data_IF_974214963722
#
_entry.id   IF_974214963722
#
_cell.length_a   1.000
_cell.length_b   1.000
_cell.length_c   1.000
_cell.angle_alpha   90.00
_cell.angle_beta   90.00
_cell.angle_gamma   90.00
#
_symmetry.space_group_name_H-M   'P 1'
#
loop_
_entity.id
_entity.type
_entity.pdbx_description
1 polymer ?
#
# COMPACT_ATOMS: atom_id res chain seq x y z
N UNK A 1 32.19 27.39 10.56
CA UNK A 1 31.35 26.56 11.91
C UNK A 1 30.74 25.35 10.71
N UNK A 2 30.86 24.14 10.89
CA UNK A 2 30.23 23.24 10.38
C UNK A 2 29.24 22.88 11.07
N UNK A 3 27.86 22.86 10.17
CA UNK A 3 27.20 22.20 10.96
C UNK A 3 26.81 20.58 11.00
N UNK A 4 26.80 20.51 12.25
CA UNK A 4 26.57 18.94 12.72
C UNK A 4 25.44 18.42 12.60
N UNK A 5 24.78 17.77 11.52
CA UNK A 5 23.67 17.09 11.10
C UNK A 5 23.98 15.90 12.44
N UNK A 6 23.06 15.91 12.82
CA UNK A 6 22.14 15.09 14.07
C UNK A 6 21.11 14.07 13.81
N UNK A 7 22.16 12.93 13.03
CA UNK A 7 21.95 11.83 12.64
C UNK A 7 20.79 11.31 13.73
N UNK A 8 19.60 11.05 14.34
CA UNK A 8 19.13 10.02 15.68
C UNK A 8 19.29 9.36 15.17
N UNK A 9 20.08 8.18 15.84
CA UNK A 9 20.80 6.76 15.69
C UNK A 9 19.00 6.13 16.46
N UNK A 10 18.55 5.36 15.62
CA UNK A 10 17.05 4.46 15.82
C UNK A 10 17.99 2.96 16.26
N UNK A 11 17.73 2.66 17.51
CA UNK A 11 17.95 1.82 17.90
C UNK A 11 17.89 0.34 17.27
N UNK A 12 18.70 -0.53 17.31
CA UNK A 12 18.66 -1.90 16.24
C UNK A 12 17.64 -2.94 17.02
N UNK A 13 16.54 -2.52 17.21
CA UNK A 13 15.52 -3.62 17.79
C UNK A 13 14.09 -3.45 17.30
N UNK A 14 13.75 -3.37 16.04
CA UNK A 14 12.25 -3.09 15.74
C UNK A 14 12.50 -4.38 14.36
N UNK A 15 11.71 -5.38 14.77
CA UNK A 15 11.47 -6.50 14.93
C UNK A 15 10.98 -6.95 13.06
N UNK A 16 12.15 -7.34 12.64
CA UNK A 16 11.44 -8.47 11.39
C UNK A 16 10.27 -9.37 11.82
N UNK A 17 9.40 -9.23 11.31
CA UNK A 17 8.36 -10.26 11.34
C UNK A 17 8.87 -11.55 10.88
N UNK A 18 9.21 -12.27 11.45
CA UNK A 18 10.01 -13.96 11.67
C UNK A 18 8.78 -14.68 11.23
N UNK A 19 8.54 -15.03 9.83
CA UNK A 19 7.28 -15.58 9.82
C UNK A 19 7.28 -17.07 10.43
N UNK A 20 8.67 -17.48 10.80
CA UNK A 20 8.48 -18.74 11.98
C UNK A 20 7.48 -18.24 13.38
N UNK A 21 6.72 -17.12 13.85
CA UNK A 21 5.80 -16.62 14.77
C UNK A 21 4.60 -16.28 14.18
N UNK A 22 3.86 -16.99 13.40
CA UNK A 22 2.84 -16.12 12.89
C UNK A 22 1.95 -16.45 14.08
N UNK A 23 1.44 -15.71 14.84
CA UNK A 23 0.50 -15.86 16.17
C UNK A 23 -1.10 -16.65 15.03
N UNK A 24 -1.03 -17.91 15.18
CA UNK A 24 -2.83 -17.98 14.74
C UNK A 24 -3.93 -17.83 15.79
N UNK A 25 -3.73 -17.84 17.01
CA UNK A 25 -4.71 -17.34 17.78
C UNK A 25 -4.72 -15.83 16.90
N UNK A 26 -4.24 -14.82 16.69
CA UNK A 26 -4.62 -13.63 16.30
C UNK A 26 -5.29 -13.59 15.46
N UNK A 27 -4.42 -14.40 14.52
CA UNK A 27 -4.88 -14.20 12.77
C UNK A 27 -6.96 -14.99 12.94
N UNK A 28 -7.04 -16.05 13.41
CA UNK A 28 -8.17 -16.53 13.71
C UNK A 28 -9.22 -15.17 14.61
N UNK A 29 -8.55 -14.30 15.71
CA UNK A 29 -9.15 -13.64 16.15
C UNK A 29 -10.40 -12.23 15.21
N UNK A 30 -8.50 -12.38 14.58
CA UNK A 30 -8.87 -10.98 13.60
C UNK A 30 -10.25 -11.57 12.56
N UNK A 31 -9.98 -12.53 11.77
CA UNK A 31 -10.77 -13.11 10.71
C UNK A 31 -12.14 -13.03 11.69
N UNK A 32 -12.70 -13.47 13.21
CA UNK A 32 -13.72 -13.53 13.18
C UNK A 32 -14.40 -12.15 13.57
N UNK A 33 -13.39 -10.94 14.13
CA UNK A 33 -13.75 -9.94 14.40
C UNK A 33 -14.51 -9.54 12.46
N UNK A 34 -13.47 -9.77 11.74
CA UNK A 34 -13.94 -9.30 10.46
C UNK A 34 -15.16 -9.60 9.93
N UNK A 35 -15.56 -10.73 10.03
CA UNK A 35 -17.10 -11.63 9.77
C UNK A 35 -18.11 -11.23 11.07
N UNK A 36 -17.80 -10.56 12.69
CA UNK A 36 -19.25 -10.27 12.49
C UNK A 36 -19.60 -8.39 12.53
N UNK A 37 -18.25 -8.20 12.26
CA UNK A 37 -18.29 -6.71 11.47
C UNK A 37 -18.76 -6.25 9.94
N UNK A 38 -18.64 -7.00 9.39
CA UNK A 38 -18.61 -6.95 8.15
C UNK A 38 -18.22 -5.83 7.33
N UNK A 39 -17.18 -4.92 7.85
CA UNK A 39 -16.64 -3.57 7.64
C UNK A 39 -16.77 -3.62 5.64
N UNK A 40 -17.07 -2.62 5.35
CA UNK A 40 -16.55 -1.47 4.12
C UNK A 40 -15.28 -1.90 4.02
N UNK A 41 -15.15 -2.34 2.25
CA UNK A 41 -13.78 -2.10 2.28
C UNK A 41 -13.71 -1.26 1.09
N UNK A 42 -13.18 0.23 0.67
CA UNK A 42 -13.22 0.58 -0.28
C UNK A 42 -12.13 0.15 -1.39
N UNK A 43 -11.70 -0.35 -2.74
CA UNK A 43 -11.17 -0.92 -2.92
C UNK A 43 -10.61 0.05 -4.64
N UNK A 44 -9.82 0.73 -5.16
CA UNK A 44 -9.38 1.25 -6.03
C UNK A 44 -8.61 0.56 -6.53
N UNK A 45 -8.65 -0.37 -7.31
CA UNK A 45 -7.55 -1.51 -7.94
C UNK A 45 -7.73 -1.49 -9.81
N UNK A 46 -6.93 -2.51 -10.48
CA UNK A 46 -7.05 -2.18 -11.85
C UNK A 46 -7.92 -3.46 -12.23
N UNK A 47 -8.42 -2.97 -13.75
CA UNK A 47 -9.76 -3.43 -13.67
C UNK A 47 -9.10 -5.77 -14.28
N UNK A 48 -8.14 -5.74 -14.38
CA UNK A 48 -7.27 -7.16 -14.47
C UNK A 48 -7.74 -8.18 -13.34
N UNK A 49 -7.30 -7.34 -11.87
CA UNK A 49 -7.63 -7.89 -10.29
C UNK A 49 -9.07 -7.75 -9.74
N UNK A 50 -10.00 -6.72 -10.68
CA UNK A 50 -11.14 -6.71 -9.76
C UNK A 50 -11.84 -7.39 -9.02
N UNK A 51 -12.23 -8.11 -9.67
CA UNK A 51 -13.01 -9.62 -9.61
C UNK A 51 -12.49 -10.33 -8.52
N UNK A 52 -10.91 -10.58 -8.43
CA UNK A 52 -10.38 -11.36 -7.98
C UNK A 52 -10.09 -10.54 -6.42
N UNK A 53 -10.41 -9.27 -6.35
CA UNK A 53 -9.81 -8.40 -5.09
C UNK A 53 -11.12 -8.64 -4.39
N UNK A 54 -12.42 -8.29 -4.93
CA UNK A 54 -14.08 -8.18 -4.82
C UNK A 54 -13.95 -9.81 -3.99
N UNK A 55 -13.67 -10.97 -4.78
CA UNK A 55 -14.06 -11.90 -4.26
C UNK A 55 -12.93 -12.45 -3.25
N UNK A 56 -11.75 -11.97 -3.24
CA UNK A 56 -10.99 -12.03 -1.67
C UNK A 56 -11.63 -11.53 -0.58
N UNK A 57 -11.98 -9.83 -0.94
CA UNK A 57 -13.11 -9.44 0.14
C UNK A 57 -13.99 -9.79 0.66
N UNK A 58 -15.06 -10.49 -0.16
CA UNK A 58 -15.72 -11.41 0.38
C UNK A 58 -15.11 -12.60 1.48
N UNK A 59 -14.62 -13.21 0.54
CA UNK A 59 -14.10 -14.72 1.28
C UNK A 59 -13.94 -14.60 2.83
N UNK A 60 -13.19 -13.18 3.18
CA UNK A 60 -12.56 -12.60 4.36
C UNK A 60 -13.60 -11.98 5.46
N UNK A 61 -15.72 -12.35 4.87
CA UNK A 61 -16.23 -11.75 5.63
C UNK A 61 -15.88 -9.93 5.43
N UNK A 62 -15.19 -9.22 4.71
CA UNK A 62 -15.75 -8.09 4.63
C UNK A 62 -16.57 -7.86 3.34
N UNK A 63 -17.29 -6.60 3.15
CA UNK A 63 -17.84 -5.75 1.84
C UNK A 63 -17.29 -5.47 1.19
N UNK A 64 -16.77 -5.52 -0.21
CA UNK A 64 -16.20 -4.62 -1.03
C UNK A 64 -16.53 -3.60 -1.73
N UNK A 65 -16.01 -2.78 -2.04
CA UNK A 65 -16.57 -1.77 -3.20
C UNK A 65 -15.64 -1.30 -4.10
N UNK A 66 -15.50 -1.56 -5.46
CA UNK A 66 -14.96 -1.02 -6.00
C UNK A 66 -14.82 0.04 -7.29
N UNK A 67 -15.85 1.45 -6.25
CA UNK A 67 -15.96 2.50 -6.72
C UNK A 67 -14.11 3.19 -7.54
N UNK A 68 -14.36 3.87 -8.54
CA UNK A 68 -13.09 4.64 -9.19
C UNK A 68 -13.48 5.38 -9.56
N UNK A 69 -14.66 6.60 -9.69
CA UNK A 69 -15.29 7.73 -10.32
C UNK A 69 -14.09 9.07 -9.11
N UNK A 70 -14.16 10.01 -9.69
CA UNK A 70 -13.06 11.00 -8.60
C UNK A 70 -14.55 11.49 -8.00
N UNK A 71 -15.76 11.79 -8.47
CA UNK A 71 -17.11 12.73 -7.71
C UNK A 71 -17.54 11.89 -6.88
N UNK A 72 -17.34 10.77 -6.76
CA UNK A 72 -17.53 9.42 -5.52
C UNK A 72 -17.15 8.88 -5.10
N UNK A 73 -15.70 8.46 -4.67
CA UNK A 73 -14.81 7.87 -4.00
C UNK A 73 -14.60 8.87 -2.76
N UNK A 74 -14.57 9.97 -2.58
CA UNK A 74 -14.43 10.65 -1.17
C UNK A 74 -15.96 10.46 -0.72
N UNK A 75 -17.04 9.88 -0.97
CA UNK A 75 -18.28 9.81 0.14
C UNK A 75 -17.88 8.07 -0.08
N UNK A 76 -17.36 7.61 -0.79
CA UNK A 76 -17.55 6.08 -0.69
C UNK A 76 -16.41 5.99 0.26
N UNK A 77 -15.02 6.21 0.33
CA UNK A 77 -14.40 5.93 1.44
C UNK A 77 -14.73 6.71 2.89
N UNK A 78 -15.32 7.77 2.84
CA UNK A 78 -16.00 8.42 4.22
C UNK A 78 -16.77 7.51 4.72
N UNK A 79 -17.88 6.23 4.00
CA UNK A 79 -18.08 5.12 4.72
C UNK A 79 -17.57 3.59 4.61
N UNK A 80 -16.35 3.74 4.66
CA UNK A 80 -15.37 2.73 4.39
C UNK A 80 -15.18 2.57 5.90
N UNK A 81 -14.77 0.99 5.98
CA UNK A 81 -13.53 0.82 7.13
C UNK A 81 -11.75 0.63 6.68
N UNK A 82 -11.77 0.69 5.95
CA UNK A 82 -10.50 0.52 4.91
C UNK A 82 -10.42 1.32 3.59
N UNK A 83 -9.56 1.48 3.34
CA UNK A 83 -8.84 1.53 1.58
C UNK A 83 -8.14 1.44 0.87
N UNK A 84 -7.97 0.16 0.31
CA UNK A 84 -6.81 -0.23 -0.73
C UNK A 84 -6.68 0.12 -1.82
N UNK A 85 -5.04 0.61 -2.22
CA UNK A 85 -5.32 1.17 -3.70
C UNK A 85 -4.19 0.13 -4.12
N UNK A 86 -4.60 0.12 -5.67
CA UNK A 86 -3.40 -0.60 -6.62
C UNK A 86 -2.61 0.21 -7.70
N UNK A 87 -1.26 0.83 -8.11
CA UNK A 87 -0.88 1.40 -8.95
C UNK A 87 -0.71 0.73 -10.10
N UNK A 88 -1.55 -0.40 -10.74
CA UNK A 88 -1.69 -1.26 -11.73
C UNK A 88 -2.45 -0.71 -12.38
N UNK A 89 -2.16 -0.46 -14.04
CA UNK A 89 -2.97 -0.12 -15.03
C UNK A 89 -3.64 1.52 -14.71
N UNK A 90 -2.87 2.19 -14.51
CA UNK A 90 -2.96 4.14 -13.64
C UNK A 90 -3.48 4.64 -15.42
N UNK A 91 -4.93 5.60 -14.46
CA UNK A 91 -5.23 6.61 -15.95
C UNK A 91 -5.53 8.04 -14.76
N UNK A 92 -5.85 8.92 -15.46
CA UNK A 92 -5.39 10.32 -14.88
C UNK A 92 -7.03 10.24 -14.35
N UNK A 93 -7.97 9.51 -14.73
CA UNK A 93 -8.99 9.84 -13.22
C UNK A 93 -8.91 8.82 -12.37
N UNK A 94 -8.07 8.29 -12.67
CA UNK A 94 -7.81 6.54 -11.57
C UNK A 94 -6.54 7.41 -10.49
N UNK A 95 -5.94 8.17 -11.17
CA UNK A 95 -4.36 8.82 -10.05
C UNK A 95 -5.12 9.91 -9.58
N UNK A 96 -5.97 10.58 -9.82
CA UNK A 96 -7.17 11.54 -9.38
C UNK A 96 -7.94 11.39 -8.20
N UNK A 97 -8.48 9.97 -8.63
CA UNK A 97 -9.45 9.19 -7.68
C UNK A 97 -8.75 8.85 -6.44
N UNK A 98 -7.52 8.04 -6.84
CA UNK A 98 -6.69 8.04 -5.34
C UNK A 98 -6.00 8.93 -4.20
N UNK A 99 -5.83 9.60 -5.01
CA UNK A 99 -5.18 11.07 -4.08
C UNK A 99 -6.81 11.41 -3.27
N UNK A 100 -7.78 12.06 -4.03
CA UNK A 100 -9.56 12.03 -3.67
C UNK A 100 -9.97 11.15 -2.31
N UNK A 101 -9.48 9.84 -2.64
CA UNK A 101 -10.07 8.57 -1.43
C UNK A 101 -9.01 8.75 0.02
N UNK A 102 -7.62 9.03 -0.68
CA UNK A 102 -6.86 9.03 0.32
C UNK A 102 -7.06 10.24 1.17
N UNK A 103 -7.27 10.97 0.87
CA UNK A 103 -7.30 12.16 1.60
C UNK A 103 -8.74 12.22 2.61
N UNK A 104 -9.54 11.81 1.97
CA UNK A 104 -10.63 10.94 2.82
C UNK A 104 -10.55 10.52 3.95
N UNK A 105 -9.58 9.58 3.33
CA UNK A 105 -9.24 7.94 4.43
C UNK A 105 -8.43 9.02 5.41
N UNK A 106 -7.42 9.84 5.03
CA UNK A 106 -6.83 10.51 6.27
C UNK A 106 -7.74 11.46 7.13
N UNK A 107 -8.76 12.05 6.74
CA UNK A 107 -9.81 13.09 7.11
C UNK A 107 -10.52 11.56 8.38
N UNK A 108 -11.08 10.81 7.99
CA UNK A 108 -11.57 10.02 8.80
C UNK A 108 -10.54 9.03 9.80
N UNK A 109 -9.41 9.25 9.20
CA UNK A 109 -8.63 8.08 10.45
C UNK A 109 -8.57 6.33 10.17
N UNK A 110 -9.01 6.25 8.83
CA UNK A 110 -9.01 4.83 8.46
C UNK A 110 -7.72 4.52 7.40
N UNK A 111 -7.52 2.93 8.29
CA UNK A 111 -6.02 2.57 7.57
C UNK A 111 -6.19 2.87 6.21
N UNK A 112 -5.07 2.57 5.21
CA UNK A 112 -4.90 2.38 4.09
C UNK A 112 -3.70 1.71 3.39
N UNK A 113 -4.29 0.71 2.59
CA UNK A 113 -2.96 0.01 1.92
C UNK A 113 -2.86 0.19 0.86
N UNK A 114 -1.47 0.51 0.03
CA UNK A 114 -1.10 0.75 -1.18
C UNK A 114 -0.11 -0.39 -1.71
N UNK A 115 -0.70 -1.09 -2.91
CA UNK A 115 0.29 -1.55 -3.65
C UNK A 115 0.85 -0.99 -4.88
N UNK A 116 2.62 -0.58 -4.24
CA UNK A 116 3.29 0.05 -5.80
C UNK A 116 3.50 -0.73 -7.03
N UNK A 117 2.87 -1.91 -7.83
CA UNK A 117 2.65 -2.60 -8.39
C UNK A 117 3.11 -1.57 -10.52
N UNK A 118 4.39 -2.01 -10.26
CA UNK A 118 4.97 -1.67 -11.82
C UNK A 118 5.47 0.01 -11.71
N UNK A 119 5.68 0.42 -10.39
CA UNK A 119 6.07 1.83 -10.33
C UNK A 119 7.65 1.79 -11.01
N UNK A 120 8.34 0.69 -11.04
CA UNK A 120 9.66 0.74 -12.20
C UNK A 120 9.64 0.86 -13.71
N UNK A 121 8.56 0.61 -13.63
CA UNK A 121 7.75 0.35 -15.34
C UNK A 121 8.02 2.18 -16.04
N UNK A 122 7.88 2.73 -15.39
CA UNK A 122 7.88 4.37 -16.13
C UNK A 122 8.03 5.56 -15.00
N UNK A 123 8.64 6.60 -15.65
CA UNK A 123 9.12 8.19 -14.58
C UNK A 123 7.17 8.31 -14.29
N UNK A 124 6.50 8.53 -15.00
CA UNK A 124 5.25 8.89 -14.41
C UNK A 124 4.67 8.07 -13.39
N UNK A 125 4.90 7.03 -13.48
CA UNK A 125 4.43 6.00 -12.32
C UNK A 125 5.58 6.49 -10.52
N UNK A 126 6.72 6.24 -10.92
CA UNK A 126 7.28 6.36 -9.95
C UNK A 126 7.38 7.92 -9.53
N UNK A 127 7.11 8.95 -10.25
CA UNK A 127 7.17 10.31 -9.28
C UNK A 127 5.57 10.56 -8.95
N UNK A 128 4.34 9.48 -9.29
CA UNK A 128 3.11 9.73 -9.25
C UNK A 128 3.57 8.97 -7.09
N UNK A 129 4.40 8.04 -7.27
CA UNK A 129 4.56 7.32 -5.70
C UNK A 129 4.49 7.84 -5.30
N UNK A 130 6.36 8.49 -5.31
CA UNK A 130 7.26 9.23 -4.61
C UNK A 130 5.96 10.90 -3.94
N UNK A 131 5.19 11.57 -4.96
CA UNK A 131 4.30 12.51 -4.91
C UNK A 131 3.36 12.03 -3.96
N UNK A 132 2.87 10.61 -4.14
CA UNK A 132 1.88 10.19 -3.24
C UNK A 132 2.40 10.21 -1.64
N UNK A 133 3.52 9.30 -1.46
CA UNK A 133 4.23 8.92 -0.15
C UNK A 133 4.57 10.73 0.57
N UNK A 134 4.82 11.53 -0.07
CA UNK A 134 5.13 13.15 0.35
C UNK A 134 3.70 13.50 1.09
N UNK A 135 2.91 13.54 1.00
CA UNK A 135 1.51 13.89 0.93
C UNK A 135 0.53 12.45 2.12
N UNK A 136 0.82 11.69 1.90
CA UNK A 136 0.10 10.66 2.65
C UNK A 136 1.14 10.00 3.46
N UNK A 137 0.29 9.04 4.44
CA UNK A 137 1.09 8.09 5.18
C UNK A 137 0.18 6.50 5.14
N UNK A 138 0.48 6.16 3.96
CA UNK A 138 0.08 4.84 4.02
C UNK A 138 0.25 3.67 5.39
N UNK A 139 -0.68 2.78 5.89
CA UNK A 139 -0.53 1.75 7.39
C UNK A 139 0.21 1.00 6.43
N UNK A 140 0.18 0.60 5.31
CA UNK A 140 1.15 -0.79 4.83
C UNK A 140 1.45 0.08 3.44
N UNK A 141 2.53 -0.48 2.58
CA UNK A 141 2.72 -0.15 1.21
C UNK A 141 3.76 -1.76 0.62
N UNK A 142 2.72 -2.00 0.09
CA UNK A 142 3.35 -3.06 -0.47
C UNK A 142 3.59 -3.31 -2.00
N UNK A 143 5.25 -3.95 -2.68
CA UNK A 143 5.95 -4.08 -3.49
C UNK A 143 6.54 -5.11 -3.77
N UNK A 144 7.64 -5.78 -5.14
CA UNK A 144 8.19 -6.36 -4.97
C UNK A 144 9.54 -5.69 -4.59
N UNK A 145 10.57 -6.46 -4.35
CA UNK A 145 12.20 -5.59 -4.20
C UNK A 145 12.23 -4.66 -4.85
N UNK A 146 12.26 -4.65 -6.30
CA UNK A 146 12.91 -3.74 -6.91
C UNK A 146 11.75 -2.52 -7.29
N UNK A 147 10.60 -2.77 -6.55
CA UNK A 147 9.84 -1.43 -6.25
C UNK A 147 10.08 -0.73 -5.00
N UNK A 148 10.30 -1.45 -3.78
CA UNK A 148 10.46 -0.99 -2.70
C UNK A 148 11.97 -0.24 -3.05
N UNK A 149 12.85 -0.42 -3.60
CA UNK A 149 14.29 -0.30 -3.80
C UNK A 149 13.69 1.30 -5.17
N UNK A 150 13.35 0.90 -5.73
CA UNK A 150 13.23 2.43 -6.61
C UNK A 150 12.21 3.77 -5.44
N UNK A 151 11.56 2.89 -4.75
CA UNK A 151 10.97 3.69 -3.79
C UNK A 151 12.33 4.77 -2.63
N UNK A 152 13.26 3.81 -2.53
CA UNK A 152 14.27 4.63 -1.78
C UNK A 152 15.46 5.65 -2.38
N UNK A 153 15.10 5.54 -3.84
CA UNK A 153 16.24 5.79 -4.66
C UNK A 153 17.41 4.59 -4.92
N UNK A 154 17.03 3.80 -4.99
CA UNK A 154 18.36 2.72 -5.06
C UNK A 154 18.39 2.11 -6.60
N UNK A 155 19.49 1.91 -6.61
CA UNK A 155 19.50 1.10 -8.29
C UNK A 155 19.11 -0.28 -8.46
N UNK A 156 18.42 -0.35 -9.09
CA UNK A 156 17.45 -1.36 -9.15
C UNK A 156 17.17 -2.18 -10.64
N UNK A 157 17.32 -3.66 -10.90
CA UNK A 157 16.93 -3.69 -12.45
C UNK A 157 15.60 -4.31 -12.18
N UNK A 158 14.87 -4.55 -13.31
CA UNK A 158 13.42 -5.17 -13.41
C UNK A 158 13.56 -5.28 -14.66
N UNK A 159 12.00 -6.47 -15.41
CA UNK A 159 12.07 -6.47 -16.38
C UNK A 159 10.34 -6.43 -16.29
N UNK A 160 9.71 -5.63 -16.94
CA UNK A 160 8.14 -5.58 -16.89
C UNK A 160 7.93 -4.94 -15.25
N UNK A 161 7.08 -5.84 -14.63
CA UNK A 161 6.77 -5.67 -13.08
C UNK A 161 7.35 -6.67 -12.13
N UNK A 162 8.12 -7.37 -12.51
CA UNK A 162 7.97 -8.52 -12.12
C UNK A 162 10.40 -7.92 -11.63
N UNK A 163 11.03 -8.24 -10.56
CA UNK A 163 12.13 -7.76 -9.96
C UNK A 163 13.13 -8.71 -10.85
N UNK A 164 14.23 -8.50 -11.57
CA UNK A 164 15.21 -9.49 -11.64
C UNK A 164 16.27 -9.30 -10.84
N UNK A 165 16.86 -10.85 -10.59
CA UNK A 165 17.94 -11.37 -9.76
C UNK A 165 17.38 -11.94 -8.09
N UNK A 166 18.30 -13.22 -7.83
CA UNK A 166 17.92 -13.52 -6.39
C UNK A 166 18.32 -12.63 -5.29
N UNK A 167 18.35 -11.50 -5.12
CA UNK A 167 18.59 -11.01 -4.17
C UNK A 167 17.91 -11.13 -3.07
N UNK A 168 17.90 -11.43 -1.59
CA UNK A 168 17.42 -11.09 -0.34
C UNK A 168 17.26 -9.65 0.02
N UNK A 169 15.56 -9.62 0.44
CA UNK A 169 15.68 -8.15 1.17
C UNK A 169 16.54 -8.39 2.29
N UNK A 170 17.33 -7.09 2.40
CA UNK A 170 18.10 -6.74 3.46
C UNK A 170 17.12 -5.75 4.65
N UNK A 171 17.70 -5.83 5.74
CA UNK A 171 17.45 -4.81 7.01
C UNK A 171 17.18 -3.37 6.52
N UNK A 172 18.24 -3.19 5.61
CA UNK A 172 18.26 -1.25 4.99
C UNK A 172 16.52 -1.56 4.48
N UNK A 173 16.77 -2.48 2.98
CA UNK A 173 15.48 -2.03 2.38
C UNK A 173 14.11 -2.00 2.68
N UNK A 174 13.86 -2.28 3.91
CA UNK A 174 12.46 -2.50 4.89
C UNK A 174 12.90 -1.07 6.03
N UNK A 175 13.75 -0.48 6.44
CA UNK A 175 13.52 0.58 7.77
C UNK A 175 13.54 1.41 6.39
N UNK A 176 13.77 1.78 4.98
CA UNK A 176 13.56 3.15 4.41
C UNK A 176 12.31 3.51 4.00
N UNK A 177 11.46 2.70 3.80
CA UNK A 177 10.18 3.06 3.66
C UNK A 177 9.17 3.09 4.99
N UNK A 178 9.76 3.33 6.11
CA UNK A 178 8.73 3.45 7.59
C UNK A 178 9.61 4.78 7.86
#
# INVERSE_FOLDING_TARGET
MPLTSGRKQFSKTETFMNFQNVDIKKIKEIREHTLSCAPLIHCITNPISINDCANTVLLTGAKPIMAEHPDEVAGITAIAGALAVNLGNITDARMKSIIIASQAAADKGIPVIIDMVGITCSTLRLNYAHNYLERFRPSIIKGNLAEIKALCNEAFECIGIDAVGDEDVTDSDCSIVC
#
